data_IF_391690519005
#
_entry.id   IF_391690519005
#
_cell.length_a   1.000
_cell.length_b   1.000
_cell.length_c   1.000
_cell.angle_alpha   90.00
_cell.angle_beta   90.00
_cell.angle_gamma   90.00
#
_symmetry.space_group_name_H-M   'P 1'
#
loop_
_entity.id
_entity.type
_entity.pdbx_description
1 polymer ?
#
# COMPACT_ATOMS: atom_id res chain seq x y z
N UNK A 1 12.55 4.39 -29.13
CA UNK A 1 12.70 4.35 -27.36
C UNK A 1 11.48 4.78 -27.03
N UNK A 2 11.33 3.54 -26.23
CA UNK A 2 9.98 3.72 -25.21
C UNK A 2 10.57 4.51 -24.02
N UNK A 3 10.04 5.54 -23.66
CA UNK A 3 9.84 6.22 -22.52
C UNK A 3 8.90 5.11 -21.45
N UNK A 4 9.51 4.82 -20.48
CA UNK A 4 9.16 4.32 -19.25
C UNK A 4 8.53 5.35 -18.39
N UNK A 5 7.32 4.67 -18.14
CA UNK A 5 6.99 5.94 -17.31
C UNK A 5 6.81 5.86 -15.99
N UNK A 6 7.56 7.60 -16.08
CA UNK A 6 8.00 8.20 -14.68
C UNK A 6 7.03 8.35 -13.67
N UNK A 7 6.43 7.54 -12.55
CA UNK A 7 5.67 7.42 -11.67
C UNK A 7 6.54 8.35 -10.80
N UNK A 8 6.40 9.97 -10.99
CA UNK A 8 6.86 11.14 -9.86
C UNK A 8 5.73 10.50 -8.50
N UNK A 9 6.18 9.33 -8.00
CA UNK A 9 5.68 9.17 -6.34
C UNK A 9 7.52 9.68 -5.66
N UNK A 10 7.16 11.21 -5.34
CA UNK A 10 8.17 12.14 -5.57
C UNK A 10 9.44 11.28 -4.21
N UNK A 11 8.79 10.33 -2.86
CA UNK A 11 9.87 9.96 -2.38
C UNK A 11 9.87 8.67 -2.47
N UNK A 12 9.65 7.52 -2.90
CA UNK A 12 9.47 6.15 -3.28
C UNK A 12 10.86 5.59 -3.79
N UNK A 13 11.52 4.63 -3.55
CA UNK A 13 12.85 4.52 -4.64
C UNK A 13 11.93 3.34 -5.22
N UNK A 14 12.62 3.51 -6.71
CA UNK A 14 11.94 2.62 -8.64
C UNK A 14 12.10 1.48 -7.38
N UNK A 15 12.67 0.82 -6.85
CA UNK A 15 12.24 -0.90 -6.58
C UNK A 15 11.22 -1.17 -6.08
N UNK A 16 11.00 -0.09 -4.81
CA UNK A 16 9.73 -0.48 -4.06
C UNK A 16 8.50 -0.49 -5.05
N UNK A 17 8.40 0.92 -5.83
CA UNK A 17 7.40 1.04 -6.77
C UNK A 17 7.23 0.43 -8.07
N UNK A 18 8.66 -0.49 -8.13
CA UNK A 18 7.98 -1.51 -9.31
C UNK A 18 7.97 -2.82 -8.80
N UNK A 19 7.99 -3.61 -7.70
CA UNK A 19 7.98 -4.65 -6.77
C UNK A 19 6.13 -4.49 -6.92
N UNK A 20 5.73 -2.99 -6.50
CA UNK A 20 4.39 -3.18 -5.55
C UNK A 20 3.54 -3.35 -7.16
N UNK A 21 4.03 -2.41 -8.35
CA UNK A 21 3.48 -2.99 -9.65
C UNK A 21 3.37 -3.73 -10.35
N UNK A 22 4.23 -5.06 -9.76
CA UNK A 22 4.54 -6.24 -10.37
C UNK A 22 3.65 -7.18 -9.66
N UNK A 23 3.67 -6.92 -7.66
CA UNK A 23 3.07 -7.65 -7.58
C UNK A 23 1.00 -7.39 -8.16
N UNK A 24 0.53 -6.60 -8.31
CA UNK A 24 -0.70 -5.30 -8.23
C UNK A 24 -1.00 -5.82 -9.82
N UNK A 25 0.26 -6.63 -10.55
CA UNK A 25 -0.06 -7.27 -11.70
C UNK A 25 0.39 -6.22 -13.33
N UNK A 26 0.78 -4.80 -12.95
CA UNK A 26 0.66 -3.70 -13.96
C UNK A 26 2.04 -4.38 -14.67
N UNK A 27 3.21 -4.14 -14.50
CA UNK A 27 4.46 -4.60 -14.61
C UNK A 27 4.72 -5.77 -14.92
N UNK A 28 5.89 -6.62 -15.41
CA UNK A 28 6.66 -7.71 -15.10
C UNK A 28 7.98 -7.73 -15.55
N UNK A 29 9.00 -8.12 -15.24
CA UNK A 29 10.38 -7.84 -15.13
C UNK A 29 10.53 -8.82 -16.53
N UNK A 30 11.05 -8.49 -17.34
CA UNK A 30 11.43 -8.88 -18.68
C UNK A 30 13.11 -9.44 -18.83
N UNK A 31 13.02 -10.66 -19.05
CA UNK A 31 13.94 -11.74 -18.61
C UNK A 31 14.73 -12.49 -17.03
N UNK A 32 14.54 -13.76 -17.03
CA UNK A 32 15.18 -13.98 -15.77
C UNK A 32 16.69 -14.56 -15.91
N UNK A 33 17.51 -13.64 -16.07
CA UNK A 33 18.70 -13.37 -15.73
C UNK A 33 19.61 -13.53 -13.95
N UNK A 34 20.09 -14.60 -13.78
CA UNK A 34 20.14 -14.49 -12.13
C UNK A 34 21.54 -13.59 -12.23
N UNK A 35 20.97 -12.44 -11.50
CA UNK A 35 22.19 -11.73 -10.10
C UNK A 35 22.17 -10.00 -10.01
N UNK A 36 20.99 -9.81 -11.00
CA UNK A 36 21.00 -8.24 -10.93
C UNK A 36 19.46 -7.96 -11.46
N UNK A 37 18.68 -7.09 -10.58
CA UNK A 37 17.79 -6.09 -11.14
C UNK A 37 17.63 -5.19 -11.75
N UNK A 38 17.79 -5.13 -13.12
CA UNK A 38 17.70 -3.96 -13.59
C UNK A 38 16.14 -3.33 -13.83
N UNK A 39 16.19 -1.86 -13.33
CA UNK A 39 14.48 -1.57 -12.91
C UNK A 39 14.13 -0.64 -14.16
N UNK A 40 15.37 -0.82 -15.39
CA UNK A 40 14.90 -0.56 -16.45
C UNK A 40 14.10 -1.38 -17.52
N UNK A 41 13.73 -2.59 -17.17
CA UNK A 41 13.79 -3.96 -17.98
C UNK A 41 12.33 -4.25 -17.76
N UNK A 42 11.54 -3.80 -16.58
CA UNK A 42 10.15 -3.45 -16.48
C UNK A 42 9.48 -3.35 -17.61
N UNK A 43 8.47 -4.06 -18.21
CA UNK A 43 7.18 -3.64 -19.10
C UNK A 43 6.05 -3.59 -18.70
N UNK A 44 4.94 -2.91 -19.35
CA UNK A 44 3.76 -3.30 -19.14
C UNK A 44 3.14 -4.13 -19.49
N UNK A 45 2.31 -5.03 -18.64
CA UNK A 45 1.46 -6.44 -19.53
C UNK A 45 0.54 -5.82 -19.53
N UNK A 46 -0.14 -4.70 -18.62
CA UNK A 46 -1.80 -4.07 -19.23
C UNK A 46 -1.61 -3.31 -20.01
N UNK A 47 -2.31 -2.94 -21.25
CA UNK A 47 -2.28 -1.69 -22.31
C UNK A 47 -2.93 -0.68 -21.63
N UNK A 48 -2.77 -0.01 -21.87
CA UNK A 48 -3.64 1.71 -21.10
C UNK A 48 -4.79 1.82 -21.76
N UNK A 49 -5.46 1.11 -22.76
CA UNK A 49 -6.48 1.25 -22.97
C UNK A 49 -7.60 -0.19 -22.61
N UNK A 50 -7.01 -0.79 -21.80
CA UNK A 50 -7.61 -2.21 -20.85
C UNK A 50 -8.15 -1.61 -20.03
N UNK A 51 -9.75 -1.89 -19.63
CA UNK A 51 -10.14 -1.53 -18.54
C UNK A 51 -9.37 -1.85 -17.17
N UNK A 52 -9.00 -2.83 -16.57
CA UNK A 52 -7.84 -3.63 -15.80
C UNK A 52 -6.95 -2.70 -15.42
N UNK A 53 -6.20 -1.81 -16.53
CA UNK A 53 -5.50 -0.55 -16.10
C UNK A 53 -6.21 0.59 -15.31
N UNK A 54 -7.45 1.09 -15.62
CA UNK A 54 -7.57 1.90 -14.85
C UNK A 54 -7.98 1.79 -13.67
N UNK A 55 -8.53 0.11 -13.28
CA UNK A 55 -9.01 -0.38 -12.00
C UNK A 55 -7.42 -0.37 -11.14
N UNK A 56 -6.46 -1.02 -11.52
CA UNK A 56 -5.04 -0.94 -11.09
C UNK A 56 -4.29 0.73 -10.75
N UNK A 57 -4.84 1.31 -11.59
CA UNK A 57 -4.09 2.45 -11.54
C UNK A 57 -4.85 3.51 -9.86
N UNK A 58 -6.20 3.13 -9.73
CA UNK A 58 -6.98 3.62 -8.41
C UNK A 58 -6.29 2.48 -7.11
N UNK A 59 -6.40 1.51 -7.07
CA UNK A 59 -5.69 0.98 -6.26
C UNK A 59 -4.14 1.39 -6.46
N UNK A 60 -3.34 1.94 -6.86
CA UNK A 60 -1.66 2.27 -6.68
C UNK A 60 -2.31 3.69 -5.92
N UNK A 61 -3.10 4.73 -6.77
CA UNK A 61 -3.58 5.62 -5.65
C UNK A 61 -3.95 6.07 -3.96
N UNK A 62 -4.99 5.00 -4.16
CA UNK A 62 -5.20 4.46 -3.01
C UNK A 62 -3.96 4.27 -1.96
N UNK A 63 -3.01 3.57 -2.57
CA UNK A 63 -1.69 2.87 -1.49
C UNK A 63 -0.94 3.86 -1.40
N UNK A 64 -1.00 4.96 -2.56
CA UNK A 64 0.03 6.16 -2.52
C UNK A 64 -0.56 6.98 -1.11
N UNK A 65 -1.74 7.10 -1.32
CA UNK A 65 -2.42 7.97 0.21
C UNK A 65 -1.92 7.31 1.40
N UNK A 66 -2.27 6.22 1.42
CA UNK A 66 -1.90 5.22 2.75
C UNK A 66 -0.57 5.63 2.82
N UNK A 67 0.41 5.61 2.39
CA UNK A 67 1.87 5.71 2.38
C UNK A 67 2.34 6.88 2.74
N UNK A 68 1.29 8.22 2.09
CA UNK A 68 1.48 9.07 2.69
C UNK A 68 1.11 9.94 4.05
N UNK A 69 0.43 9.58 4.14
CA UNK A 69 -0.46 8.86 5.45
C UNK A 69 -0.05 8.16 6.95
N UNK A 70 0.68 7.72 6.64
CA UNK A 70 1.60 6.42 7.22
C UNK A 70 2.21 7.52 8.26
N UNK A 71 2.28 7.41 9.54
CA UNK A 71 3.08 8.32 10.54
C UNK A 71 4.05 7.32 10.70
N UNK A 72 5.21 7.89 10.89
CA UNK A 72 6.59 7.64 10.94
C UNK A 72 7.01 7.61 12.28
N UNK A 73 7.60 7.35 13.23
CA UNK A 73 8.15 7.94 14.96
C UNK A 73 9.63 8.58 14.61
N UNK A 74 9.89 9.52 15.32
CA UNK A 74 10.91 10.24 15.65
C UNK A 74 12.50 9.44 14.64
N UNK A 75 12.24 8.94 15.55
CA UNK A 75 13.52 7.56 15.46
C UNK A 75 13.58 6.30 14.36
N UNK A 76 12.73 6.65 13.73
CA UNK A 76 12.65 5.69 12.50
C UNK A 76 12.08 4.25 13.01
N UNK A 77 11.91 3.94 14.46
CA UNK A 77 11.57 2.68 15.05
C UNK A 77 10.11 1.94 14.86
N UNK A 78 9.20 2.64 14.83
CA UNK A 78 7.77 2.17 14.81
C UNK A 78 7.12 3.40 13.75
N UNK A 79 5.83 2.63 13.20
CA UNK A 79 5.11 3.14 11.89
C UNK A 79 3.90 3.05 12.78
N UNK A 80 2.71 3.80 11.82
CA UNK A 80 1.23 3.90 11.94
C UNK A 80 0.25 4.26 10.83
N UNK A 81 -0.36 3.44 10.23
CA UNK A 81 -1.23 4.00 9.72
C UNK A 81 -3.02 3.01 9.53
N UNK A 82 -3.70 3.72 9.32
CA UNK A 82 -5.21 3.37 9.11
C UNK A 82 -5.39 3.78 8.63
N UNK A 83 -6.62 3.15 7.67
CA UNK A 83 -7.95 3.89 6.49
C UNK A 83 -9.18 3.15 6.63
N UNK A 84 -9.99 3.74 6.09
CA UNK A 84 -11.58 3.23 6.26
C UNK A 84 -11.89 2.86 5.00
N UNK A 85 -12.83 1.97 4.95
CA UNK A 85 -13.49 1.46 3.33
C UNK A 85 -14.62 2.28 3.05
N UNK A 86 -14.14 2.98 1.77
CA UNK A 86 -15.01 4.03 1.04
C UNK A 86 -16.25 3.49 0.61
N UNK A 87 -16.38 2.04 0.95
CA UNK A 87 -17.75 1.29 0.31
C UNK A 87 -18.74 0.66 1.41
N UNK A 88 -18.05 0.65 2.66
CA UNK A 88 -18.53 -0.06 4.01
C UNK A 88 -18.29 1.56 5.30
N UNK A 89 -18.67 2.01 5.00
CA UNK A 89 -18.59 3.45 5.88
C UNK A 89 -18.40 2.77 7.34
N UNK A 90 -18.26 3.83 8.44
CA UNK A 90 -17.84 3.26 9.69
C UNK A 90 -16.95 1.80 10.01
N UNK A 91 -16.21 1.55 8.57
CA UNK A 91 -15.11 0.32 8.94
C UNK A 91 -13.73 0.94 9.06
N UNK A 92 -12.71 0.29 9.51
CA UNK A 92 -11.70 0.57 9.69
C UNK A 92 -10.45 -0.27 9.81
N UNK A 93 -9.63 -0.41 9.10
CA UNK A 93 -8.42 -1.43 9.50
C UNK A 93 -7.13 -0.52 9.72
N UNK A 94 -6.23 -0.75 10.91
CA UNK A 94 -5.23 -0.48 11.53
C UNK A 94 -4.06 -1.21 11.70
N UNK A 95 -2.81 -0.55 11.04
CA UNK A 95 -1.26 -1.04 10.96
C UNK A 95 -0.46 -0.66 11.99
N UNK A 96 -0.53 -1.04 12.99
CA UNK A 96 0.58 -0.12 14.04
C UNK A 96 1.74 -1.21 14.37
N UNK A 97 3.02 -0.64 14.51
CA UNK A 97 4.20 -1.48 14.72
C UNK A 97 4.78 -0.61 16.00
N UNK A 98 5.18 -0.92 17.19
CA UNK A 98 5.66 -0.27 17.97
C UNK A 98 5.09 1.04 18.21
N UNK A 99 4.09 1.49 18.05
CA UNK A 99 3.36 2.84 18.25
C UNK A 99 2.90 2.97 19.08
N UNK A 100 1.70 1.72 19.28
CA UNK A 100 0.96 1.74 20.39
C UNK A 100 2.16 1.02 21.76
N UNK A 101 2.36 -0.07 21.35
CA UNK A 101 3.21 -1.18 22.66
C UNK A 101 4.44 -1.71 21.75
N UNK A 102 5.40 -1.67 22.67
CA UNK A 102 6.70 -1.99 22.15
C UNK A 102 6.99 -3.16 21.44
N UNK A 103 7.59 -3.34 20.58
CA UNK A 103 8.31 -4.41 19.74
C UNK A 103 6.95 -5.29 19.43
N UNK A 104 5.16 -4.97 19.14
CA UNK A 104 4.50 -5.20 18.86
C UNK A 104 3.59 -4.91 17.44
N UNK A 105 3.52 -5.67 16.52
CA UNK A 105 2.49 -5.67 15.38
C UNK A 105 1.33 -5.56 14.98
N UNK A 106 0.61 -4.85 15.42
CA UNK A 106 -0.63 -4.59 15.93
C UNK A 106 -1.45 -4.88 14.52
N UNK A 107 -2.24 -5.42 14.10
CA UNK A 107 -3.31 -5.18 12.85
C UNK A 107 -4.83 -5.39 13.40
N UNK A 108 -5.48 -3.73 13.75
CA UNK A 108 -6.87 -3.68 14.29
C UNK A 108 -7.93 -3.59 12.79
N UNK A 109 -8.93 -4.16 13.03
CA UNK A 109 -10.26 -4.30 12.30
C UNK A 109 -11.01 -3.65 13.36
N UNK A 110 -11.58 -2.30 13.31
CA UNK A 110 -12.62 -1.87 13.91
C UNK A 110 -14.16 -1.68 13.33
N UNK A 111 -15.59 -2.35 14.07
CA UNK A 111 -16.69 -2.11 13.07
C UNK A 111 -17.33 -1.06 13.96
N UNK A 112 -18.00 -0.05 13.71
CA UNK A 112 -18.52 1.63 14.13
C UNK A 112 -19.83 1.28 13.41
N UNK A 113 -20.54 0.36 12.76
CA UNK A 113 -21.50 0.69 12.32
C UNK A 113 -22.68 0.62 13.59
N UNK A 114 -22.25 -0.21 14.80
CA UNK A 114 -23.37 -0.58 15.93
C UNK A 114 -23.95 1.20 16.41
N UNK A 115 -21.75 1.68 17.12
CA UNK A 115 -21.72 2.57 17.64
C UNK A 115 -21.80 4.07 17.19
N UNK A 116 -21.05 4.17 15.83
CA UNK A 116 -21.18 5.47 15.13
C UNK A 116 -19.76 6.36 15.63
N UNK A 117 -19.24 5.73 16.38
CA UNK A 117 -17.88 6.43 16.87
C UNK A 117 -16.82 5.01 17.16
N UNK A 118 -15.56 5.40 16.97
CA UNK A 118 -14.76 4.13 17.98
C UNK A 118 -14.51 4.14 19.21
N UNK A 119 -15.04 4.79 20.47
CA UNK A 119 -15.20 3.94 21.58
C UNK A 119 -16.64 3.62 21.11
N UNK A 120 -16.48 2.49 21.88
CA UNK A 120 -17.54 1.48 22.14
C UNK A 120 -17.75 0.61 21.09
N UNK A 121 -17.03 0.90 19.79
CA UNK A 121 -16.69 -0.28 18.77
C UNK A 121 -16.43 -1.78 19.08
N UNK A 122 -16.94 -2.16 17.97
CA UNK A 122 -16.11 -3.50 17.51
C UNK A 122 -14.90 -3.67 17.29
N UNK A 123 -13.69 -4.09 18.08
CA UNK A 123 -12.45 -4.23 17.67
C UNK A 123 -12.24 -5.95 17.58
N UNK A 124 -11.56 -6.03 16.29
CA UNK A 124 -10.91 -7.79 16.36
C UNK A 124 -9.38 -6.88 16.17
N UNK A 125 -8.86 -7.28 17.12
CA UNK A 125 -7.26 -6.99 17.41
C UNK A 125 -6.34 -8.40 17.10
N UNK A 126 -5.19 -8.43 16.17
CA UNK A 126 -4.60 -9.05 15.38
C UNK A 126 -3.09 -9.15 15.96
N UNK A 127 -1.77 -9.84 16.50
CA UNK A 127 -0.62 -9.47 17.01
C UNK A 127 0.50 -10.51 16.10
N UNK A 128 1.50 -10.28 15.50
CA UNK A 128 2.41 -11.10 14.52
C UNK A 128 3.73 -10.94 15.35
#
# INVERSE_FOLDING_TARGET
MTKGIQYKSVNLPYELVNLICEYDGRIKYKNKQKTAIDYHKYVNVIHKYDRRYSAVEQILRKKQTIMKATAISHNNTSFYFEFAFDKQPNLMLCYDYCWSDVNEFEICYTDMKGSGHVFGSDQIRTYV
#
